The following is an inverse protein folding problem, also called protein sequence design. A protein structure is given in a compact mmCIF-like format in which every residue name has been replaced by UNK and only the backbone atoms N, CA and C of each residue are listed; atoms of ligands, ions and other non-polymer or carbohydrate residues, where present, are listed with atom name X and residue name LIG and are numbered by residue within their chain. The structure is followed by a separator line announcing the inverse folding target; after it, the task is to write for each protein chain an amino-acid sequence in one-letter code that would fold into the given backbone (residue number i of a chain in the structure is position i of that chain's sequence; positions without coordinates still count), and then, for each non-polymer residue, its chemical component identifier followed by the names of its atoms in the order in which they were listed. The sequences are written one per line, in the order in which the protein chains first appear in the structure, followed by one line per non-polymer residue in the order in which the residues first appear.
data_IF_866244534682
#
_entry.id   IF_866244534682
#
_cell.length_a   1.000
_cell.length_b   1.000
_cell.length_c   1.000
_cell.angle_alpha   90.00
_cell.angle_beta   90.00
_cell.angle_gamma   90.00
#
_symmetry.space_group_name_H-M   'P 1'
#
loop_
_entity.id
_entity.type
_entity.pdbx_description
1 polymer ?
#
# COMPACT_ATOMS: atom_id res chain seq x y z
N UNK A 1 3.33 -18.69 -16.66
CA UNK A 1 3.25 -17.26 -17.65
C UNK A 1 4.75 -16.70 -17.78
N UNK A 2 5.39 -16.24 -18.55
CA UNK A 2 6.73 -15.42 -18.48
C UNK A 2 5.76 -14.25 -18.70
N UNK A 3 6.05 -13.15 -17.72
CA UNK A 3 5.89 -11.45 -18.54
C UNK A 3 6.22 -10.49 -17.33
N UNK A 4 7.20 -9.77 -18.08
CA UNK A 4 8.02 -8.81 -16.81
C UNK A 4 7.25 -7.85 -16.08
N UNK A 5 7.43 -7.56 -14.98
CA UNK A 5 7.07 -6.55 -14.35
C UNK A 5 7.99 -5.60 -14.54
N UNK A 6 6.54 -4.58 -14.42
CA UNK A 6 7.26 -3.13 -14.90
C UNK A 6 7.03 -2.24 -13.77
N UNK A 7 8.20 -1.28 -12.92
CA UNK A 7 7.68 -0.95 -11.67
C UNK A 7 7.32 0.40 -12.17
N UNK A 8 6.46 1.27 -11.41
CA UNK A 8 5.79 2.19 -11.71
C UNK A 8 6.23 3.31 -10.47
N UNK A 9 5.46 3.09 -9.53
CA UNK A 9 5.37 4.19 -8.85
C UNK A 9 5.57 2.97 -7.27
N UNK A 10 6.48 3.44 -6.37
CA UNK A 10 6.06 3.37 -5.03
C UNK A 10 5.55 4.34 -3.69
N UNK A 11 4.66 4.08 -3.10
CA UNK A 11 4.41 4.85 -2.19
C UNK A 11 4.53 4.47 -0.37
N UNK A 12 5.42 4.66 0.21
CA UNK A 12 5.48 4.95 1.72
C UNK A 12 4.35 5.27 2.66
N UNK A 13 4.35 4.22 3.69
CA UNK A 13 3.65 4.21 5.13
C UNK A 13 3.04 5.84 4.81
N UNK A 14 4.39 6.44 4.92
CA UNK A 14 3.41 8.16 5.66
C UNK A 14 3.29 8.46 4.25
N UNK A 15 2.87 8.37 3.07
CA UNK A 15 2.42 8.91 1.69
C UNK A 15 3.58 9.47 0.97
N UNK A 16 4.61 9.24 1.32
CA UNK A 16 5.98 9.68 0.25
C UNK A 16 5.55 8.96 -1.26
N UNK A 17 5.27 9.56 -2.20
CA UNK A 17 5.86 9.12 -3.48
C UNK A 17 6.81 8.64 -4.00
N UNK A 18 7.25 8.18 -4.76
CA UNK A 18 8.16 7.64 -5.41
C UNK A 18 8.26 7.30 -6.74
N UNK A 19 8.91 7.61 -7.91
CA UNK A 19 8.71 7.05 -9.18
C UNK A 19 9.80 6.60 -9.36
N UNK A 20 10.32 5.89 -10.67
CA UNK A 20 11.01 5.54 -11.46
C UNK A 20 12.38 6.40 -11.39
N UNK A 21 13.36 5.96 -11.52
CA UNK A 21 15.13 6.81 -11.00
C UNK A 21 14.75 7.15 -9.89
N UNK A 22 14.47 7.07 -9.16
CA UNK A 22 14.14 7.89 -7.44
C UNK A 22 13.49 8.94 -7.73
N UNK A 23 12.71 9.72 -8.73
CA UNK A 23 11.90 11.00 -9.27
C UNK A 23 10.97 11.08 -8.02
N UNK A 24 10.45 12.37 -7.25
CA UNK A 24 9.59 12.70 -6.58
C UNK A 24 8.08 12.59 -6.95
N UNK A 25 8.15 13.07 -8.55
CA UNK A 25 7.49 13.48 -9.49
C UNK A 25 7.46 13.48 -10.97
N UNK A 26 6.19 12.65 -11.62
CA UNK A 26 6.12 12.50 -12.67
C UNK A 26 5.61 13.19 -13.86
N UNK A 27 5.36 13.28 -15.11
CA UNK A 27 4.74 14.09 -16.19
C UNK A 27 3.78 13.24 -16.34
N UNK A 28 4.28 11.92 -16.58
CA UNK A 28 3.19 10.53 -17.09
C UNK A 28 1.96 10.42 -16.10
N UNK A 29 3.00 9.98 -14.73
CA UNK A 29 2.20 9.45 -14.06
C UNK A 29 1.43 10.16 -12.49
N UNK A 30 0.81 10.20 -11.85
CA UNK A 30 0.43 11.00 -10.52
C UNK A 30 -0.10 9.45 -9.90
N UNK A 31 0.84 10.01 -8.29
CA UNK A 31 -0.11 8.72 -7.35
C UNK A 31 -0.27 9.52 -6.31
N UNK A 32 -1.17 9.25 -5.16
CA UNK A 32 -1.65 9.48 -4.38
C UNK A 32 -2.04 8.29 -3.34
N UNK A 33 -1.80 8.81 -1.51
CA UNK A 33 -2.45 8.01 -1.05
C UNK A 33 -3.62 8.66 0.19
N UNK A 34 -5.15 8.16 0.43
CA UNK A 34 -5.58 8.92 0.75
C UNK A 34 -6.19 7.43 1.84
N UNK A 35 -5.39 7.65 3.25
CA UNK A 35 -5.90 6.38 3.79
C UNK A 35 -5.02 5.10 3.67
N UNK A 36 -5.72 4.37 3.11
CA UNK A 36 -5.74 2.83 2.93
C UNK A 36 -5.99 3.05 1.61
N UNK A 37 -6.55 4.05 0.56
CA UNK A 37 -6.45 3.88 -0.68
C UNK A 37 -5.27 4.31 -1.38
N UNK A 38 -5.07 3.63 -2.10
CA UNK A 38 -3.79 3.94 -3.32
C UNK A 38 -4.24 4.05 -4.72
N UNK A 39 -4.30 5.51 -5.44
CA UNK A 39 -4.56 5.61 -6.43
C UNK A 39 -3.61 5.94 -7.32
N UNK A 40 -3.13 5.60 -8.32
CA UNK A 40 -2.40 5.78 -9.40
C UNK A 40 -3.17 6.27 -11.15
N UNK A 41 -2.54 7.69 -11.02
CA UNK A 41 -3.34 7.96 -12.80
C UNK A 41 -2.46 8.18 -13.44
N UNK A 42 -3.00 7.63 -14.51
CA UNK A 42 -1.73 7.74 -16.08
C UNK A 42 -2.49 8.95 -16.89
N UNK A 43 -1.49 9.75 -16.98
CA UNK A 43 -1.60 10.92 -17.86
C UNK A 43 -1.22 10.88 -19.28
N UNK A 44 -1.85 11.15 -20.33
CA UNK A 44 -2.01 10.74 -21.85
C UNK A 44 -1.50 9.81 -22.24
N UNK A 45 -2.56 8.59 -21.57
CA UNK A 45 -2.35 7.54 -21.76
C UNK A 45 -2.19 7.50 -23.02
N UNK A 46 -1.37 6.33 -23.09
CA UNK A 46 -0.89 5.62 -24.78
C UNK A 46 -0.79 3.84 -25.10
N UNK A 47 -0.74 3.59 -26.20
CA UNK A 47 -0.54 1.94 -27.00
C UNK A 47 0.46 1.61 -25.55
N UNK A 48 1.49 2.45 -25.28
CA UNK A 48 2.56 1.63 -24.65
C UNK A 48 2.18 1.82 -23.23
N UNK A 49 0.83 2.48 -22.56
CA UNK A 49 0.53 2.33 -21.36
C UNK A 49 -0.78 0.98 -21.09
N UNK A 50 -0.70 0.12 -22.52
CA UNK A 50 -1.77 -0.57 -22.15
C UNK A 50 -1.46 -1.91 -21.13
N UNK A 51 -1.78 -2.30 -20.66
CA UNK A 51 -1.37 -3.83 -19.60
C UNK A 51 -2.26 -3.83 -18.19
N UNK A 52 -1.86 -4.88 -17.98
CA UNK A 52 -2.22 -5.59 -16.38
C UNK A 52 -1.89 -4.89 -14.96
N UNK A 53 -2.29 -3.90 -14.57
CA UNK A 53 -1.54 -2.80 -13.73
C UNK A 53 -2.15 -3.71 -11.97
N UNK A 54 -1.16 -4.11 -11.47
CA UNK A 54 -0.91 -4.51 -10.10
C UNK A 54 -0.88 -3.52 -9.06
N UNK A 55 -1.31 -3.82 -8.05
CA UNK A 55 -0.84 -3.40 -6.79
C UNK A 55 -0.04 -4.25 -5.59
N UNK A 56 1.02 -3.53 -5.78
CA UNK A 56 2.06 -4.52 -5.06
C UNK A 56 2.72 -4.33 -3.43
N UNK A 57 2.02 -5.43 -2.24
CA UNK A 57 2.34 -4.20 -1.19
C UNK A 57 3.28 -5.53 -0.14
N UNK A 58 4.19 -4.37 0.63
CA UNK A 58 5.20 -5.41 1.44
C UNK A 58 4.65 -4.98 3.01
N UNK A 59 4.16 -6.48 3.48
CA UNK A 59 3.60 -6.46 4.31
C UNK A 59 4.35 -7.74 5.44
N UNK A 60 4.90 -7.86 6.77
CA UNK A 60 5.45 -8.53 7.16
C UNK A 60 6.48 -9.22 6.78
N UNK A 61 7.21 -8.52 5.71
CA UNK A 61 8.70 -8.93 5.16
C UNK A 61 7.86 -10.05 3.52
N UNK A 62 6.53 -9.90 3.82
CA UNK A 62 5.62 -10.79 2.58
C UNK A 62 5.51 -9.93 1.28
N UNK A 63 4.99 -10.49 0.40
CA UNK A 63 4.90 -9.94 -0.93
C UNK A 63 3.27 -9.72 -1.42
N UNK A 64 2.48 -9.04 -1.00
CA UNK A 64 1.15 -9.22 -1.51
C UNK A 64 0.94 -8.75 -3.04
N UNK A 65 0.34 -9.36 -4.25
CA UNK A 65 0.21 -9.14 -5.36
C UNK A 65 -1.64 -8.92 -5.81
N UNK A 66 -2.29 -7.78 -5.92
CA UNK A 66 -3.37 -7.24 -6.56
C UNK A 66 -3.49 -8.42 -7.36
N UNK A 67 -5.04 -8.93 -7.92
CA UNK A 67 -5.64 -9.69 -8.98
C UNK A 67 -4.62 -8.86 -9.86
N UNK A 68 -4.75 -8.12 -10.47
CA UNK A 68 -4.57 -7.38 -11.63
C UNK A 68 -5.31 -6.23 -12.18
N UNK A 69 -5.63 -5.10 -12.68
CA UNK A 69 -6.82 -4.28 -13.40
C UNK A 69 -5.98 -4.60 -14.79
N UNK A 70 -6.91 -5.22 -15.82
CA UNK A 70 -6.80 -4.87 -17.55
C UNK A 70 -6.90 -3.22 -17.55
N UNK A 71 -6.23 -2.70 -18.69
CA UNK A 71 -6.75 -1.21 -18.91
C UNK A 71 -5.84 -1.59 -20.03
N UNK A 72 -6.56 -1.42 -21.17
CA UNK A 72 -6.50 -1.47 -22.80
C UNK A 72 -7.37 -0.11 -23.73
N UNK A 73 -7.00 0.31 -24.94
CA UNK A 73 -7.34 1.82 -25.39
C UNK A 73 -8.80 0.66 -25.99
N UNK A 74 -9.87 1.34 -25.80
CA UNK A 74 -11.19 0.72 -26.81
C UNK A 74 -10.47 0.59 -28.61
N UNK A 75 -10.79 -0.65 -29.00
CA UNK A 75 -10.63 -0.88 -29.92
C UNK A 75 -11.95 0.21 -30.79
N UNK A 76 -11.12 0.95 -31.59
CA UNK A 76 -11.85 1.56 -32.62
C UNK A 76 -12.16 0.53 -33.71
N UNK A 77 -13.03 0.04 -33.39
CA UNK A 77 -13.88 -1.05 -34.61
C UNK A 77 -14.10 0.61 -36.00
N UNK A 78 -13.17 0.16 -36.49
CA UNK A 78 -12.86 1.04 -37.72
C UNK A 78 -14.04 0.23 -38.66
N UNK A 79 -15.82 0.55 -38.72
CA UNK A 79 -16.31 0.00 -39.90
C UNK A 79 -15.89 0.20 -40.87
N UNK A 80 -15.72 -0.72 -41.70
CA UNK A 80 -15.16 -0.81 -43.14
C UNK A 80 -16.36 -0.41 -43.75
N UNK A 81 -16.41 0.75 -44.89
CA UNK A 81 -17.22 1.20 -45.26
C UNK A 81 -18.41 0.33 -46.14
N UNK A 82 -19.31 -0.07 -45.79
CA UNK A 82 -20.01 -0.87 -45.66
C UNK A 82 -21.27 -0.02 -46.88
N UNK A 83 -21.02 -0.86 -48.15
CA UNK A 83 -21.95 -0.34 -49.63
C UNK A 83 -23.73 -0.81 -48.71
N UNK A 84 -24.43 -0.03 -48.68
CA UNK A 84 -26.04 0.10 -48.37
C UNK A 84 -26.49 -1.24 -49.11
N UNK A 85 -27.21 -2.40 -48.07
CA UNK A 85 -28.08 -2.94 -48.45
C UNK A 85 -28.99 -2.71 -47.45
N UNK A 86 -30.31 -2.46 -47.42
CA UNK A 86 -31.37 -2.59 -46.27
C UNK A 86 -32.23 -4.13 -47.03
N UNK A 87 -32.61 -4.56 -45.23
CA UNK A 87 -33.47 -5.28 -44.87
C UNK A 87 -33.51 -5.89 -43.37
N UNK A 88 -34.34 -6.12 -42.25
CA UNK A 88 -35.02 -5.21 -41.34
C UNK A 88 -34.71 -6.07 -40.17
N UNK A 89 -34.65 -5.46 -39.20
CA UNK A 89 -34.88 -5.55 -37.39
C UNK A 89 -34.90 -6.68 -36.75
N UNK A 90 -34.52 -7.03 -36.31
CA UNK A 90 -34.65 -7.80 -34.85
C UNK A 90 -33.65 -8.03 -33.88
N UNK A 91 -34.24 -7.77 -32.43
CA UNK A 91 -33.93 -6.37 -31.21
C UNK A 91 -33.16 -7.53 -30.54
N UNK A 92 -32.62 -6.31 -29.60
CA UNK A 92 -32.92 -6.71 -28.08
C UNK A 92 -32.42 -5.61 -27.22
N UNK A 93 -32.81 -5.10 -26.52
CA UNK A 93 -32.62 -3.78 -25.29
C UNK A 93 -31.60 -4.55 -24.46
N UNK A 94 -30.56 -4.48 -24.58
CA UNK A 94 -29.69 -4.59 -22.91
C UNK A 94 -28.95 -3.94 -23.24
N UNK A 95 -28.84 -2.73 -22.03
CA UNK A 95 -27.87 -1.93 -21.12
C UNK A 95 -27.29 -2.10 -20.17
N UNK A 96 -25.62 -2.80 -20.54
CA UNK A 96 -25.05 -3.41 -19.60
C UNK A 96 -24.90 -2.08 -18.17
N UNK A 97 -25.70 -2.53 -17.82
CA UNK A 97 -25.69 -1.47 -16.17
C UNK A 97 -24.13 -2.15 -15.69
N UNK A 98 -23.51 -0.88 -15.46
CA UNK A 98 -21.96 -1.39 -15.01
C UNK A 98 -22.49 -1.88 -13.43
N UNK A 99 -22.91 -3.22 -13.27
CA UNK A 99 -23.19 -4.18 -11.76
C UNK A 99 -21.80 -3.99 -11.41
N UNK A 100 -21.69 -3.19 -10.14
CA UNK A 100 -20.18 -2.71 -9.37
C UNK A 100 -20.36 -4.66 -8.89
N UNK A 101 -19.19 -5.46 -8.92
CA UNK A 101 -19.24 -6.65 -8.08
C UNK A 101 -18.30 -5.84 -6.83
N UNK A 102 -19.32 -5.35 -5.52
CA UNK A 102 -18.75 -5.74 -4.65
C UNK A 102 -17.48 -6.63 -4.45
N UNK A 103 -16.30 -6.81 -4.38
CA UNK A 103 -15.69 -7.16 -2.40
C UNK A 103 -14.48 -6.13 -1.75
N UNK A 104 -16.01 -5.91 -0.64
CA UNK A 104 -15.20 -5.22 0.38
C UNK A 104 -13.88 -6.40 0.48
N UNK A 105 -12.92 -5.89 0.25
CA UNK A 105 -11.88 -6.49 1.06
C UNK A 105 -10.83 -5.34 1.65
N UNK A 106 -10.80 -5.27 3.20
CA UNK A 106 -10.23 -4.09 3.53
C UNK A 106 -8.56 -3.87 3.33
N UNK A 107 -8.42 -2.75 3.54
CA UNK A 107 -7.16 -2.37 2.51
C UNK A 107 -5.96 -2.33 3.74
N UNK A 108 -4.63 -3.03 3.17
CA UNK A 108 -3.37 -3.53 3.88
C UNK A 108 -2.75 -2.42 4.58
N UNK A 109 -3.04 -1.13 4.29
CA UNK A 109 -1.88 -0.47 4.58
C UNK A 109 -2.01 1.01 5.27
N UNK A 110 -3.51 0.56 6.42
CA UNK A 110 -3.48 0.62 7.73
C UNK A 110 -2.24 -0.54 8.32
N UNK A 111 -1.54 -1.06 7.83
CA UNK A 111 -0.45 -2.52 8.07
C UNK A 111 0.82 -1.68 8.36
N UNK A 112 1.45 -0.81 7.40
CA UNK A 112 2.83 -0.68 7.18
C UNK A 112 3.04 0.37 8.25
N UNK A 113 1.95 1.07 8.59
CA UNK A 113 2.63 2.14 9.92
C UNK A 113 2.60 1.93 10.98
N UNK A 114 2.14 0.33 10.98
CA UNK A 114 1.74 0.02 12.63
C UNK A 114 3.03 -1.15 12.65
N UNK A 115 3.28 -1.67 12.15
CA UNK A 115 4.84 -2.52 12.19
C UNK A 115 6.06 -1.95 12.62
N UNK A 116 6.54 -0.59 12.70
CA UNK A 116 7.01 0.15 12.61
C UNK A 116 6.99 0.81 14.42
N UNK A 117 5.64 1.09 14.45
CA UNK A 117 5.57 1.38 15.70
C UNK A 117 5.33 -0.08 16.96
N UNK A 118 4.71 -0.96 16.29
CA UNK A 118 5.10 -1.89 17.14
C UNK A 118 6.05 -2.86 17.94
N UNK A 119 6.97 -2.26 16.64
CA UNK A 119 8.46 -3.41 16.90
C UNK A 119 9.20 -2.30 18.39
N UNK A 120 9.05 -0.98 18.19
CA UNK A 120 9.77 0.16 18.99
C UNK A 120 9.27 0.69 20.14
N UNK A 121 8.00 0.71 20.60
CA UNK A 121 7.23 1.03 21.63
C UNK A 121 7.33 0.08 22.79
N UNK A 122 7.39 -1.45 22.44
CA UNK A 122 7.52 -2.28 23.46
C UNK A 122 8.90 -2.45 23.72
N UNK A 123 9.74 -2.40 22.83
CA UNK A 123 11.91 -1.95 22.48
C UNK A 123 11.57 -0.81 23.98
N UNK A 124 11.26 0.18 23.65
CA UNK A 124 11.34 1.35 24.34
C UNK A 124 11.39 1.02 26.15
N UNK A 125 9.98 0.50 26.06
CA UNK A 125 8.74 0.17 26.72
C UNK A 125 9.76 -0.56 28.11
N UNK A 126 10.59 -1.75 27.47
CA UNK A 126 11.10 -2.78 28.51
C UNK A 126 12.45 -2.19 29.16
N UNK A 127 12.83 -1.15 28.19
CA UNK A 127 14.63 -0.28 28.73
C UNK A 127 14.13 0.11 29.38
N UNK A 128 13.23 0.68 28.98
CA UNK A 128 12.30 1.88 30.75
C UNK A 128 11.92 1.54 31.78
N UNK A 129 11.75 0.44 31.77
CA UNK A 129 11.21 -0.76 33.04
C UNK A 129 12.61 -0.86 33.85
N UNK A 130 13.28 -2.17 32.79
CA UNK A 130 14.51 -2.44 33.77
C UNK A 130 15.39 -1.02 33.89
N UNK A 131 15.17 0.53 33.70
CA UNK A 131 16.28 1.04 34.11
C UNK A 131 15.52 1.31 35.40
N UNK A 132 14.46 1.41 35.56
CA UNK A 132 13.43 1.96 36.84
C UNK A 132 13.73 0.83 37.72
N UNK A 133 13.62 -0.56 37.76
CA UNK A 133 13.62 -1.71 38.63
C UNK A 133 15.59 -1.56 38.89
N UNK A 134 16.37 -1.65 37.99
CA UNK A 134 17.59 -1.38 38.53
C UNK A 134 18.10 -0.46 39.49
N UNK A 135 17.13 1.29 39.01
CA UNK A 135 17.41 2.27 40.46
C UNK A 135 16.82 1.39 41.55
N UNK A 136 15.55 1.39 41.64
CA UNK A 136 14.96 0.58 42.68
C UNK A 136 15.92 -0.34 43.24
N UNK A 137 16.18 -1.03 42.90
CA UNK A 137 17.60 -1.89 43.50
C UNK A 137 18.53 -1.39 43.99
N UNK A 138 19.02 -0.07 43.44
CA UNK A 138 20.05 0.38 43.99
C UNK A 138 19.81 1.01 44.87
N UNK A 139 18.40 1.80 45.19
CA UNK A 139 17.96 2.31 45.83
C UNK A 139 17.73 1.65 47.52
N UNK A 140 17.22 0.48 47.20
CA UNK A 140 16.95 -0.63 48.22
C UNK A 140 18.61 -1.02 48.74
N UNK A 141 19.10 -1.55 47.94
CA UNK A 141 20.90 -2.20 48.37
C UNK A 141 21.22 -1.25 49.64
N UNK A 142 21.36 0.49 48.98
CA UNK A 142 21.99 1.85 49.48
C UNK A 142 20.86 1.78 50.81
N UNK A 143 19.46 1.66 51.16
CA UNK A 143 18.91 2.11 51.90
C UNK A 143 19.46 0.48 53.26
N UNK A 144 19.35 -0.67 52.63
CA UNK A 144 19.55 -2.08 53.68
C UNK A 144 21.13 -1.43 53.92
N UNK A 145 22.23 -1.45 52.69
CA UNK A 145 23.49 -0.90 53.83
C UNK A 145 23.86 -0.12 54.81
N UNK A 146 23.14 1.25 54.33
CA UNK A 146 22.97 2.44 55.55
C UNK A 146 22.34 1.86 56.65
N UNK A 147 21.47 0.98 56.61
CA UNK A 147 20.99 0.52 57.96
C UNK A 147 21.87 -0.30 58.75
N UNK A 148 22.51 -1.28 58.13
CA UNK A 148 23.26 -2.00 58.40
C UNK A 148 24.48 -1.14 59.10
N UNK A 149 25.05 -0.29 58.35
CA UNK A 149 26.18 0.87 59.11
C UNK A 149 25.31 1.45 59.93
N UNK A 150 24.52 1.06 60.83
CA UNK A 150 23.60 2.20 61.67
C UNK A 150 23.25 1.04 63.29
N UNK A 151 23.97 -0.34 62.99
CA UNK A 151 24.42 -1.22 64.18
C UNK A 151 25.82 0.01 64.32
N UNK A 152 25.60 0.65 65.14
CA UNK A 152 26.48 1.50 66.24
C UNK A 152 27.11 0.67 67.46
N UNK A 153 27.71 0.09 67.65
CA UNK A 153 28.80 -0.44 68.64
C UNK A 153 27.97 -0.59 69.70
#
# INVERSE_FOLDING_TARGET
KSGTLHFIVFISSISRVTFEGSQGTSRRFEASKDKATYRLVVKSFTPQDEGNYFCVMNINQMLHFSPGQPVFLPVTTTVAPTTSRPTPMSGITEDPNFQTPGPERRMPDELNSFCHIFIWVPLSGACLLLLIALVVTIVLCQRTRRRRCKCKR
#
